data_IF_045476577262
#
_entry.id   IF_045476577262
#
_cell.length_a   1.000
_cell.length_b   1.000
_cell.length_c   1.000
_cell.angle_alpha   90.00
_cell.angle_beta   90.00
_cell.angle_gamma   90.00
#
_symmetry.space_group_name_H-M   'P 1'
#
loop_
_entity.id
_entity.type
_entity.pdbx_description
1 polymer ?
#
# COMPACT_ATOMS: atom_id res chain seq x y z
N UNK A 1 -17.67 -6.45 10.74
CA UNK A 1 -18.71 -7.17 11.16
C UNK A 1 -17.95 -7.65 11.76
N UNK A 2 -16.83 -8.49 12.45
CA UNK A 2 -16.37 -9.40 13.34
C UNK A 2 -15.29 -8.93 14.54
N UNK A 3 -15.31 -7.19 14.40
CA UNK A 3 -14.30 -6.44 15.11
C UNK A 3 -14.95 -6.65 16.45
N UNK A 4 -13.62 -6.20 17.70
CA UNK A 4 -14.34 -6.47 18.85
C UNK A 4 -13.91 -4.71 19.59
N UNK A 5 -14.46 -4.22 20.49
CA UNK A 5 -14.28 -3.24 21.28
C UNK A 5 -13.66 -3.36 22.60
N UNK A 6 -12.21 -3.03 22.36
CA UNK A 6 -11.47 -3.34 23.97
C UNK A 6 -11.81 -2.28 24.83
N UNK A 7 -11.98 -3.28 26.43
CA UNK A 7 -12.97 -2.40 27.46
C UNK A 7 -11.72 -1.65 27.98
N UNK A 8 -10.85 -1.59 28.02
CA UNK A 8 -9.73 -1.02 28.79
C UNK A 8 -9.41 0.28 28.02
N UNK A 9 -9.29 -0.06 26.10
CA UNK A 9 -8.86 1.00 25.54
C UNK A 9 -9.43 2.02 24.88
N UNK A 10 -11.14 1.44 24.23
CA UNK A 10 -11.81 1.63 23.90
C UNK A 10 -12.03 1.78 22.67
N UNK A 11 -10.57 1.43 22.08
CA UNK A 11 -10.62 0.94 20.53
C UNK A 11 -10.82 -0.20 20.03
N UNK A 12 -11.05 -0.35 18.50
CA UNK A 12 -11.37 -1.56 17.87
C UNK A 12 -10.27 -2.17 17.65
N UNK A 13 -10.72 -3.73 18.01
CA UNK A 13 -9.79 -5.02 17.23
C UNK A 13 -10.36 -5.76 16.17
N UNK A 14 -9.86 -5.99 15.39
CA UNK A 14 -10.32 -6.72 14.45
C UNK A 14 -9.62 -7.36 13.16
N UNK A 15 -9.73 -7.31 11.82
CA UNK A 15 -9.05 -8.06 10.56
C UNK A 15 -9.16 -9.43 10.17
N UNK A 16 -8.31 -10.36 9.49
CA UNK A 16 -8.74 -11.30 9.04
C UNK A 16 -8.42 -12.69 9.75
N UNK A 17 -7.57 -12.51 11.13
CA UNK A 17 -7.63 -13.47 12.41
C UNK A 17 -8.52 -13.51 13.22
N UNK A 18 -9.57 -12.23 13.21
CA UNK A 18 -10.73 -12.39 14.14
C UNK A 18 -12.02 -12.36 12.84
N UNK A 19 -12.38 -12.66 11.53
CA UNK A 19 -13.33 -12.72 11.13
C UNK A 19 -13.27 -14.87 10.66
N UNK A 20 -12.08 -15.06 10.58
CA UNK A 20 -11.87 -16.44 10.20
C UNK A 20 -12.07 -17.17 11.30
N UNK A 21 -11.69 -16.58 12.88
CA UNK A 21 -12.01 -17.36 13.94
C UNK A 21 -13.22 -17.23 14.01
N UNK A 22 -13.82 -15.68 14.11
CA UNK A 22 -15.61 -16.36 14.44
C UNK A 22 -15.93 -16.05 13.90
N UNK A 23 -16.00 -16.01 12.10
CA UNK A 23 -17.09 -17.26 11.23
C UNK A 23 -17.12 -18.55 11.52
N UNK A 24 -15.96 -19.29 11.77
CA UNK A 24 -16.47 -21.02 11.86
C UNK A 24 -15.98 -21.20 12.67
N UNK A 25 -16.51 -20.52 13.82
CA UNK A 25 -16.28 -20.52 15.60
C UNK A 25 -17.73 -21.87 15.53
N UNK A 26 -18.54 -21.75 14.87
CA UNK A 26 -19.81 -22.85 15.14
C UNK A 26 -19.31 -23.98 14.29
N UNK A 27 -18.56 -23.81 13.06
CA UNK A 27 -18.42 -25.38 12.02
C UNK A 27 -17.65 -25.62 12.40
N UNK A 28 -17.82 -27.49 11.95
CA UNK A 28 -16.88 -28.72 12.01
C UNK A 28 -15.50 -28.44 12.05
N UNK A 29 -14.83 -27.26 11.45
CA UNK A 29 -13.89 -26.64 10.74
C UNK A 29 -13.11 -25.65 11.71
N UNK A 30 -14.04 -25.78 12.66
CA UNK A 30 -13.55 -24.42 13.86
C UNK A 30 -12.26 -24.76 14.28
N UNK A 31 -12.26 -26.04 14.37
CA UNK A 31 -10.60 -26.17 15.95
C UNK A 31 -9.46 -25.82 14.63
N UNK A 32 -10.03 -26.07 12.88
CA UNK A 32 -8.73 -26.12 11.89
C UNK A 32 -8.76 -24.58 11.64
N UNK A 33 -9.84 -23.99 11.77
CA UNK A 33 -9.87 -22.65 11.45
C UNK A 33 -8.85 -21.36 12.49
N UNK A 34 -9.04 -21.95 13.73
CA UNK A 34 -8.20 -21.01 14.57
C UNK A 34 -7.32 -21.46 14.65
N UNK A 35 -6.56 -22.51 13.98
CA UNK A 35 -5.05 -22.73 13.96
C UNK A 35 -4.74 -22.32 12.70
N UNK A 36 -5.44 -21.96 11.63
CA UNK A 36 -4.93 -20.65 10.97
C UNK A 36 -5.25 -19.50 11.45
N UNK A 37 -6.37 -18.77 11.84
CA UNK A 37 -6.48 -17.69 12.11
C UNK A 37 -5.04 -17.46 12.87
N UNK A 38 -4.64 -17.92 13.84
CA UNK A 38 -2.89 -18.25 14.75
C UNK A 38 -1.93 -17.94 14.13
N UNK A 39 -1.84 -18.71 12.81
CA UNK A 39 -0.65 -18.83 11.91
C UNK A 39 -0.77 -17.30 11.01
N UNK A 40 -2.03 -17.09 10.39
CA UNK A 40 -2.60 -16.01 9.79
C UNK A 40 -1.86 -14.73 10.80
N UNK A 41 -1.88 -14.87 11.84
CA UNK A 41 -1.64 -13.34 12.46
C UNK A 41 -0.19 -13.38 13.02
N UNK A 42 0.02 -14.57 13.15
CA UNK A 42 1.89 -14.53 13.28
C UNK A 42 2.58 -14.00 11.87
N UNK A 43 2.04 -14.78 10.39
CA UNK A 43 2.96 -13.99 9.79
C UNK A 43 2.56 -13.00 9.34
N UNK A 44 0.96 -12.16 9.20
CA UNK A 44 0.74 -10.64 9.43
C UNK A 44 1.52 -9.73 10.50
N UNK A 45 1.84 -10.53 11.63
CA UNK A 45 2.54 -9.33 12.48
C UNK A 45 4.35 -9.54 12.03
N UNK A 46 4.84 -10.55 11.05
CA UNK A 46 6.06 -10.53 10.75
C UNK A 46 5.58 -9.70 9.74
N UNK A 47 5.31 -9.88 8.91
CA UNK A 47 5.21 -9.11 7.49
C UNK A 47 5.41 -7.94 7.75
N UNK A 48 4.06 -7.08 8.61
CA UNK A 48 3.74 -6.08 8.87
C UNK A 48 4.73 -5.10 9.48
N UNK A 49 5.60 -5.94 10.67
CA UNK A 49 6.61 -5.24 11.95
C UNK A 49 8.13 -5.14 10.45
N UNK A 50 8.50 -6.20 9.84
CA UNK A 50 9.69 -6.64 9.12
C UNK A 50 9.89 -6.25 7.63
N UNK A 51 9.24 -7.17 7.13
CA UNK A 51 9.44 -7.16 5.77
C UNK A 51 8.73 -5.95 5.14
N UNK A 52 7.52 -5.17 5.54
CA UNK A 52 6.66 -4.44 4.66
C UNK A 52 8.04 -3.23 4.84
N UNK A 53 7.59 -2.47 6.26
CA UNK A 53 8.42 -1.29 6.95
C UNK A 53 10.12 -1.18 6.23
N UNK A 54 10.83 -2.52 5.86
CA UNK A 54 11.93 -2.58 5.06
C UNK A 54 12.24 -1.92 3.49
N UNK A 55 10.90 -2.75 2.84
CA UNK A 55 10.95 -1.70 1.55
C UNK A 55 10.63 -0.85 1.44
N UNK A 56 9.78 -0.07 2.53
CA UNK A 56 9.32 1.35 2.33
C UNK A 56 10.82 2.01 2.66
N UNK A 57 11.62 1.60 3.50
CA UNK A 57 12.60 2.58 4.34
C UNK A 57 13.52 2.23 3.81
N UNK A 58 13.91 1.39 2.93
CA UNK A 58 14.82 1.35 1.44
C UNK A 58 15.06 2.37 0.45
N UNK A 59 13.49 2.03 -0.07
CA UNK A 59 13.44 3.29 -1.21
C UNK A 59 13.57 4.47 -0.98
N UNK A 60 12.91 5.09 0.39
CA UNK A 60 13.28 6.38 0.72
C UNK A 60 14.59 6.30 0.91
N UNK A 61 15.71 5.54 1.79
CA UNK A 61 16.65 6.09 1.42
C UNK A 61 17.92 5.74 0.45
N UNK A 62 17.50 4.94 -0.50
CA UNK A 62 17.63 4.77 -1.98
C UNK A 62 17.59 6.29 -2.44
N UNK A 63 16.11 6.95 -2.45
CA UNK A 63 15.83 8.34 -2.98
C UNK A 63 16.98 9.63 -2.47
N UNK A 64 16.83 9.61 -1.26
CA UNK A 64 17.68 10.40 -0.66
C UNK A 64 19.55 10.28 -1.02
N UNK A 65 19.77 9.06 -1.08
CA UNK A 65 21.00 8.83 -1.28
C UNK A 65 21.25 9.21 -2.89
N UNK A 66 20.48 9.25 -3.74
CA UNK A 66 20.33 9.70 -5.25
C UNK A 66 20.19 11.03 -5.21
N UNK A 67 19.14 11.87 -4.60
CA UNK A 67 18.94 13.06 -4.47
C UNK A 67 19.82 14.19 -3.88
N UNK A 68 20.83 13.50 -3.07
CA UNK A 68 21.62 14.15 -2.14
C UNK A 68 22.95 13.46 -1.47
N UNK A 69 22.93 12.26 -1.78
CA UNK A 69 24.44 11.84 -1.70
C UNK A 69 24.41 11.64 0.08
N UNK A 70 23.06 11.69 0.17
CA UNK A 70 23.09 11.32 1.86
C UNK A 70 23.13 9.46 2.15
N UNK A 71 24.26 9.68 3.31
CA UNK A 71 24.26 7.89 3.62
C UNK A 71 23.05 7.40 4.08
N UNK A 72 23.05 6.31 3.49
CA UNK A 72 22.19 5.24 3.63
C UNK A 72 21.83 4.88 5.11
N UNK A 73 22.61 5.00 6.13
CA UNK A 73 22.70 4.66 7.60
C UNK A 73 21.67 5.68 8.40
N UNK A 74 22.28 6.92 7.91
CA UNK A 74 22.23 8.36 8.59
C UNK A 74 20.61 8.52 8.07
N UNK A 75 20.37 8.10 7.08
CA UNK A 75 18.59 8.02 6.29
C UNK A 75 17.84 6.83 7.58
N UNK A 76 18.33 5.48 7.71
CA UNK A 76 17.74 5.35 7.94
C UNK A 76 17.54 5.00 9.46
N UNK A 77 18.75 5.90 10.29
CA UNK A 77 18.44 5.91 11.90
C UNK A 77 17.30 6.84 11.77
N UNK A 78 17.47 8.20 10.75
CA UNK A 78 16.65 9.23 11.02
C UNK A 78 15.07 8.68 10.48
N UNK A 79 14.87 7.81 9.80
CA UNK A 79 13.55 7.46 9.20
C UNK A 79 12.69 6.53 11.24
N UNK A 80 13.81 5.88 11.52
CA UNK A 80 13.71 4.87 12.57
C UNK A 80 13.59 5.82 13.75
N UNK A 81 13.93 6.99 14.37
CA UNK A 81 13.61 7.83 15.20
C UNK A 81 12.28 8.58 14.97
N UNK A 82 11.97 8.93 13.55
CA UNK A 82 10.81 9.45 13.35
C UNK A 82 9.83 8.23 13.24
N UNK A 83 9.71 7.40 12.83
CA UNK A 83 8.47 6.24 13.50
C UNK A 83 8.75 5.85 14.44
N UNK A 84 9.59 5.73 15.29
CA UNK A 84 9.43 5.51 16.81
C UNK A 84 9.12 6.14 17.34
N UNK A 85 8.94 7.68 17.13
CA UNK A 85 8.11 8.84 18.03
C UNK A 85 6.63 8.79 17.38
N UNK A 86 6.19 8.22 16.26
CA UNK A 86 4.93 8.16 16.03
C UNK A 86 4.25 7.00 16.48
N UNK A 87 5.18 6.11 16.73
CA UNK A 87 4.61 4.64 16.89
C UNK A 87 3.64 4.73 18.53
N UNK A 88 4.63 4.98 19.14
CA UNK A 88 4.81 5.73 20.83
C UNK A 88 3.52 6.50 21.13
N UNK A 89 2.95 7.05 20.46
CA UNK A 89 1.64 7.90 20.83
C UNK A 89 0.72 6.60 20.54
N UNK A 90 0.82 5.48 20.30
CA UNK A 90 -0.43 4.25 19.73
C UNK A 90 -1.50 5.00 18.43
N UNK A 91 -2.57 3.80 18.33
CA UNK A 91 -3.31 3.68 17.15
C UNK A 91 -3.69 5.20 16.70
N UNK A 92 -4.63 6.16 17.96
CA UNK A 92 -4.70 7.58 17.35
C UNK A 92 -3.60 8.04 16.78
N UNK A 93 -2.41 8.09 17.42
CA UNK A 93 -1.92 9.64 16.96
C UNK A 93 -1.05 8.71 15.32
N UNK A 94 -1.10 7.62 15.15
CA UNK A 94 -0.72 7.21 13.79
C UNK A 94 -1.88 7.34 12.78
N UNK A 95 -2.95 7.52 13.38
CA UNK A 95 -4.18 7.96 12.78
C UNK A 95 -3.98 9.18 12.24
N UNK A 96 -4.00 9.98 13.44
CA UNK A 96 -4.34 11.87 13.30
C UNK A 96 -2.94 12.30 12.32
N UNK A 97 -1.37 11.67 12.51
CA UNK A 97 -0.43 11.86 11.70
C UNK A 97 -0.48 11.52 10.01
N UNK A 98 -1.19 9.86 9.86
CA UNK A 98 -1.76 9.92 8.35
C UNK A 98 -2.31 10.79 7.86
N UNK A 99 -3.76 11.07 8.55
CA UNK A 99 -4.51 11.46 8.32
C UNK A 99 -4.18 13.32 7.67
N UNK A 100 -3.30 13.47 8.32
CA UNK A 100 -2.49 15.18 7.85
C UNK A 100 -2.01 14.64 6.60
N UNK A 101 -0.75 13.76 6.88
CA UNK A 101 0.70 13.97 5.90
C UNK A 101 0.26 13.31 4.78
N UNK A 102 -0.74 12.24 4.34
CA UNK A 102 -0.86 11.48 3.41
C UNK A 102 -1.43 12.32 2.13
N UNK A 103 -2.60 13.11 2.75
CA UNK A 103 -3.51 14.31 1.81
C UNK A 103 -2.46 14.84 1.49
N UNK A 104 -1.87 15.57 1.95
CA UNK A 104 -0.77 16.77 1.65
C UNK A 104 0.54 15.80 0.84
N UNK A 105 1.13 14.76 0.96
CA UNK A 105 1.89 13.91 0.17
C UNK A 105 1.53 13.96 -1.34
N UNK A 106 0.15 13.20 -0.89
CA UNK A 106 -0.63 12.89 -2.79
C UNK A 106 -0.90 13.89 -3.24
N UNK A 107 -1.66 15.36 -2.79
CA UNK A 107 -1.78 16.30 -3.24
C UNK A 107 -0.01 16.89 -4.52
N UNK A 108 0.53 16.75 -3.40
CA UNK A 108 1.94 17.72 -3.81
C UNK A 108 2.35 16.51 -5.13
N UNK A 109 2.63 15.20 -4.65
CA UNK A 109 2.79 14.41 -5.54
C UNK A 109 1.93 14.54 -7.49
N UNK A 110 0.86 14.36 -7.00
CA UNK A 110 -0.40 14.95 -8.39
C UNK A 110 0.17 16.34 -8.88
N UNK A 111 0.49 16.96 -8.23
CA UNK A 111 1.40 18.87 -8.87
C UNK A 111 2.75 18.48 -9.41
N UNK A 112 3.31 17.59 -8.81
CA UNK A 112 4.15 17.90 -9.58
C UNK A 112 4.48 16.75 -10.96
N UNK A 113 3.53 15.83 -10.74
CA UNK A 113 3.06 15.04 -12.09
C UNK A 113 2.41 15.95 -13.06
N UNK A 114 1.74 16.86 -12.95
CA UNK A 114 1.16 17.71 -13.60
C UNK A 114 2.25 18.55 -13.98
N UNK A 115 3.17 19.46 -13.52
CA UNK A 115 3.91 19.88 -13.64
C UNK A 115 5.33 19.08 -14.94
N UNK A 116 5.44 18.02 -14.84
CA UNK A 116 6.20 17.08 -15.63
C UNK A 116 5.91 17.28 -16.82
N UNK A 117 4.26 16.48 -16.52
CA UNK A 117 3.49 16.24 -17.53
C UNK A 117 3.21 17.50 -18.57
N UNK A 118 3.29 18.90 -18.09
CA UNK A 118 3.08 20.21 -19.02
C UNK A 118 4.73 20.38 -19.64
N UNK A 119 5.77 20.54 -18.28
CA UNK A 119 7.12 20.05 -19.39
C UNK A 119 7.90 19.44 -20.35
N UNK A 120 6.90 18.22 -20.26
CA UNK A 120 7.12 16.76 -21.61
C UNK A 120 5.98 17.09 -22.15
N UNK A 121 5.11 17.91 -22.45
CA UNK A 121 4.29 17.90 -23.02
C UNK A 121 3.87 17.30 -24.71
N UNK A 122 5.33 17.54 -25.35
CA UNK A 122 5.51 17.40 -26.96
C UNK A 122 5.81 15.68 -26.92
N UNK A 123 5.99 14.87 -25.63
CA UNK A 123 6.03 13.35 -25.20
C UNK A 123 5.06 12.98 -24.83
N UNK A 124 4.07 13.20 -25.14
CA UNK A 124 2.51 12.73 -24.46
C UNK A 124 2.09 11.80 -25.42
N UNK A 125 2.15 12.11 -26.37
CA UNK A 125 1.94 11.03 -27.31
C UNK A 125 2.69 9.95 -28.13
N UNK A 126 3.87 10.26 -27.51
CA UNK A 126 4.82 8.94 -27.52
C UNK A 126 4.53 7.95 -26.69
N UNK A 127 4.34 8.55 -25.42
CA UNK A 127 4.26 7.91 -24.23
C UNK A 127 2.72 7.13 -24.35
N UNK A 128 2.19 7.63 -24.89
CA UNK A 128 0.80 6.37 -24.82
C UNK A 128 1.04 5.59 -25.76
N UNK A 129 1.65 6.12 -27.07
CA UNK A 129 1.73 5.01 -28.35
C UNK A 129 2.89 3.93 -27.94
N UNK A 130 4.03 4.22 -26.77
CA UNK A 130 4.90 3.50 -26.20
C UNK A 130 3.59 2.34 -25.21
N UNK A 131 3.31 2.73 -24.35
CA UNK A 131 2.58 2.20 -23.46
C UNK A 131 1.35 1.13 -24.21
N UNK A 132 0.93 1.49 -25.74
CA UNK A 132 -0.11 0.59 -25.96
C UNK A 132 0.80 -0.20 -27.31
N UNK A 133 1.60 0.07 -27.72
CA UNK A 133 3.13 -0.81 -28.56
C UNK A 133 3.57 -2.10 -27.84
N UNK A 134 3.83 -1.49 -26.60
CA UNK A 134 4.54 -2.74 -25.73
C UNK A 134 3.15 -3.64 -24.99
N UNK A 135 1.97 -3.18 -24.98
CA UNK A 135 0.92 -4.04 -24.95
C UNK A 135 0.46 -4.52 -25.53
N UNK A 136 0.99 -4.73 -27.19
CA UNK A 136 -0.14 -5.34 -27.88
C UNK A 136 1.08 -5.28 -29.13
N UNK A 137 2.54 -5.64 -28.64
CA UNK A 137 3.75 -5.94 -29.25
C UNK A 137 3.54 -7.33 -29.91
N UNK A 138 3.72 -8.15 -30.72
CA UNK A 138 3.50 -9.50 -31.11
C UNK A 138 5.07 -10.54 -30.60
N UNK A 139 6.11 -9.85 -30.52
CA UNK A 139 7.56 -9.66 -30.30
C UNK A 139 7.36 -9.81 -28.54
N UNK A 140 6.95 -8.90 -28.28
CA UNK A 140 7.05 -8.94 -26.74
C UNK A 140 6.31 -9.89 -26.35
N UNK A 141 5.01 -10.46 -26.88
CA UNK A 141 4.34 -11.40 -26.75
C UNK A 141 4.98 -12.78 -26.52
N UNK A 142 5.80 -13.23 -27.60
CA UNK A 142 6.25 -14.65 -27.50
C UNK A 142 7.94 -14.33 -26.96
N UNK A 143 8.41 -13.19 -26.43
CA UNK A 143 9.44 -13.44 -25.75
C UNK A 143 9.13 -13.52 -24.19
N UNK A 144 10.37 -14.06 -23.16
CA UNK A 144 10.19 -14.32 -21.54
C UNK A 144 10.07 -13.00 -21.05
N UNK A 145 9.63 -11.71 -21.35
CA UNK A 145 10.14 -10.38 -21.32
C UNK A 145 8.45 -10.27 -20.83
N UNK A 146 7.31 -10.67 -21.51
CA UNK A 146 5.83 -10.66 -21.53
C UNK A 146 5.54 -11.51 -19.86
N UNK A 147 6.13 -13.02 -19.60
CA UNK A 147 5.77 -13.31 -18.06
C UNK A 147 6.24 -12.46 -16.85
N UNK A 148 7.73 -11.96 -17.43
CA UNK A 148 7.86 -10.78 -16.58
C UNK A 148 6.86 -9.65 -16.12
N UNK A 149 7.05 -9.09 -17.17
CA UNK A 149 5.86 -7.69 -17.27
C UNK A 149 4.66 -8.37 -16.36
N UNK A 150 3.60 -9.17 -16.69
CA UNK A 150 3.00 -9.73 -16.13
C UNK A 150 3.22 -9.92 -14.30
N UNK A 151 4.21 -10.33 -14.46
CA UNK A 151 4.62 -11.07 -12.88
C UNK A 151 5.02 -9.47 -12.60
N UNK A 152 5.64 -9.05 -12.94
CA UNK A 152 6.00 -7.49 -11.99
C UNK A 152 4.60 -6.47 -11.69
N UNK A 153 3.87 -6.73 -12.90
CA UNK A 153 2.39 -5.49 -13.13
C UNK A 153 1.42 -6.41 -11.84
N UNK A 154 1.31 -7.48 -11.79
CA UNK A 154 0.45 -8.61 -10.70
C UNK A 154 1.45 -8.06 -9.21
N UNK A 155 2.68 -8.11 -9.35
CA UNK A 155 2.91 -8.27 -7.99
C UNK A 155 2.71 -6.65 -7.49
N UNK A 156 2.99 -5.75 -8.28
CA UNK A 156 2.61 -4.22 -7.77
C UNK A 156 1.55 -3.81 -7.43
N UNK A 157 0.55 -4.37 -8.33
CA UNK A 157 -0.90 -3.47 -8.28
C UNK A 157 -1.32 -4.33 -7.07
N UNK A 158 -1.32 -5.40 -6.43
CA UNK A 158 -1.28 -6.46 -5.27
C UNK A 158 -1.16 -5.58 -4.33
N UNK A 159 0.92 -5.51 -3.95
CA UNK A 159 1.51 -4.45 -3.18
C UNK A 159 0.74 -3.05 -2.93
N UNK A 160 0.45 -2.34 -3.63
CA UNK A 160 -0.35 -1.11 -3.96
C UNK A 160 -1.14 -0.85 -3.31
N UNK A 161 -2.89 -1.66 -3.89
CA UNK A 161 -3.91 -1.74 -3.49
C UNK A 161 -4.24 -2.82 -2.57
N UNK A 162 -2.77 -2.82 -1.54
CA UNK A 162 -3.26 -4.26 -0.68
C UNK A 162 -4.09 -5.39 -0.42
N UNK A 163 -4.24 -6.15 -1.86
CA UNK A 163 -5.09 -7.07 -2.14
C UNK A 163 -4.84 -7.73 -1.71
N UNK A 164 -5.53 -8.36 -0.69
CA UNK A 164 -4.92 -9.99 -0.07
C UNK A 164 -4.00 -10.22 0.89
N UNK A 165 -3.36 -8.94 1.47
CA UNK A 165 -1.95 -9.06 2.01
C UNK A 165 -3.12 -8.92 3.39
N UNK A 166 -4.37 -8.49 3.93
CA UNK A 166 -4.86 -8.34 5.36
C UNK A 166 -4.54 -6.89 5.88
N UNK A 167 -4.21 -6.12 5.13
CA UNK A 167 -3.84 -4.78 5.85
C UNK A 167 -5.00 -3.99 5.77
N UNK A 168 -5.53 -3.79 5.11
CA UNK A 168 -6.84 -3.27 4.67
C UNK A 168 -8.02 -3.55 5.82
N UNK A 169 -8.14 -4.92 5.44
CA UNK A 169 -8.92 -4.99 6.77
C UNK A 169 -8.72 -4.81 7.93
N UNK A 170 -7.17 -4.79 8.51
CA UNK A 170 -6.93 -3.97 9.60
C UNK A 170 -7.09 -2.75 10.12
N UNK A 171 -6.75 -2.28 9.43
CA UNK A 171 -6.84 -0.53 9.50
C UNK A 171 -8.37 -0.40 9.24
N UNK A 172 -9.11 -1.43 8.43
CA UNK A 172 -10.51 -0.94 8.01
C UNK A 172 -11.52 -1.17 9.91
N UNK A 173 -11.01 -1.78 10.54
CA UNK A 173 -11.38 -2.48 11.88
C UNK A 173 -10.92 -1.15 12.94
N UNK A 174 -10.40 -0.33 12.75
CA UNK A 174 -10.21 0.32 13.38
C UNK A 174 -11.43 1.79 13.52
N UNK A 175 -11.72 1.65 11.96
CA UNK A 175 -12.23 2.78 12.13
C UNK A 175 -13.72 2.73 12.44
N UNK A 176 -14.36 3.89 13.08
CA UNK A 176 -15.71 4.04 14.13
C UNK A 176 -16.50 4.36 12.80
N UNK A 177 -17.43 3.52 12.39
CA UNK A 177 -18.49 3.94 11.17
C UNK A 177 -19.63 3.60 11.80
N UNK A 178 -21.00 3.88 11.32
CA UNK A 178 -22.03 3.49 11.47
C UNK A 178 -22.69 2.51 11.00
N UNK A 179 -22.19 2.04 9.70
CA UNK A 179 -22.11 0.70 9.50
C UNK A 179 -21.06 0.17 8.45
N UNK A 180 -20.59 -1.36 8.73
CA UNK A 180 -19.55 -1.91 8.29
C UNK A 180 -19.59 -1.88 6.61
N UNK A 181 -20.78 -1.50 5.45
CA UNK A 181 -20.70 -0.95 4.37
C UNK A 181 -19.85 0.36 3.84
N UNK A 182 -20.34 1.21 4.87
CA UNK A 182 -19.96 2.34 4.49
C UNK A 182 -18.44 2.03 4.26
N UNK A 183 -17.41 1.80 5.30
CA UNK A 183 -16.36 1.65 5.22
C UNK A 183 -15.70 0.04 4.36
N UNK A 184 -16.85 -0.19 3.34
CA UNK A 184 -16.63 -1.21 2.34
C UNK A 184 -16.33 -0.01 0.92
N UNK A 185 -17.17 0.54 1.30
CA UNK A 185 -17.66 1.71 0.17
C UNK A 185 -16.11 2.46 0.35
N UNK A 186 -15.58 3.37 1.11
CA UNK A 186 -14.62 3.70 1.55
C UNK A 186 -13.25 2.85 1.41
N UNK A 187 -13.41 2.15 1.08
CA UNK A 187 -11.98 0.94 0.79
C UNK A 187 -11.66 0.79 -0.61
N UNK A 188 -13.23 0.82 -1.27
CA UNK A 188 -13.13 0.23 -2.84
C UNK A 188 -12.82 1.76 -3.60
N UNK A 189 -13.24 2.98 -2.85
CA UNK A 189 -12.65 3.91 -3.77
C UNK A 189 -11.98 4.22 -3.89
N UNK A 190 -10.92 3.98 -2.16
CA UNK A 190 -9.69 4.33 -2.20
C UNK A 190 -9.16 3.64 -3.51
N UNK A 191 -8.98 2.19 -3.35
CA UNK A 191 -8.55 1.94 -4.98
C UNK A 191 -8.27 2.06 -6.14
N UNK A 192 -9.56 2.89 -6.00
CA UNK A 192 -9.45 3.42 -7.64
C UNK A 192 -8.67 4.51 -7.47
N UNK A 193 -9.21 5.72 -5.99
CA UNK A 193 -7.64 6.31 -6.30
C UNK A 193 -6.62 6.71 -6.82
N UNK A 194 -6.39 5.18 -5.92
CA UNK A 194 -4.64 4.78 -6.07
C UNK A 194 -4.37 4.68 -7.40
N UNK A 195 -5.16 3.85 -7.78
CA UNK A 195 -4.32 3.11 -9.66
C UNK A 195 -4.93 4.31 -10.39
N UNK A 196 -6.70 4.92 -10.40
CA UNK A 196 -6.40 5.54 -11.29
C UNK A 196 -5.89 6.92 -11.42
N UNK A 197 -5.21 7.38 -10.17
CA UNK A 197 -4.41 8.89 -9.83
C UNK A 197 -2.89 8.36 -9.97
N UNK A 198 -2.64 8.04 -8.81
CA UNK A 198 -1.21 8.10 -7.99
C UNK A 198 -0.48 6.76 -8.81
N UNK A 199 -1.04 5.84 -9.43
CA UNK A 199 -0.25 5.05 -10.26
C UNK A 199 0.05 5.32 -11.49
N UNK A 200 -0.97 6.17 -12.31
CA UNK A 200 -0.91 7.02 -13.54
C UNK A 200 -0.26 7.29 -13.65
N UNK A 201 -0.04 8.81 -12.67
CA UNK A 201 0.47 9.58 -11.94
C UNK A 201 2.38 9.26 -11.97
N UNK A 202 2.30 8.14 -11.73
CA UNK A 202 3.73 7.52 -11.00
C UNK A 202 4.41 7.01 -12.89
N UNK A 203 3.51 6.32 -13.72
CA UNK A 203 3.79 5.69 -14.98
C UNK A 203 4.35 6.77 -16.11
N UNK A 204 3.13 8.35 -15.62
CA UNK A 204 3.71 8.90 -16.46
C UNK A 204 5.45 9.58 -15.92
N UNK A 205 5.35 9.26 -14.80
CA UNK A 205 6.68 10.42 -14.30
C UNK A 205 8.16 9.66 -15.32
N UNK A 206 7.48 8.37 -14.77
CA UNK A 206 8.68 7.73 -15.23
C UNK A 206 9.11 7.38 -16.41
N UNK A 207 7.43 6.91 -17.57
CA UNK A 207 8.12 7.41 -19.01
C UNK A 207 8.44 8.16 -19.58
N UNK A 208 8.13 9.35 -19.12
CA UNK A 208 8.50 10.91 -19.62
C UNK A 208 9.99 11.50 -19.50
N UNK A 209 10.36 10.68 -18.28
CA UNK A 209 11.92 10.88 -18.10
C UNK A 209 12.31 10.46 -18.28
N UNK A 210 12.28 9.18 -19.36
CA UNK A 210 13.49 8.19 -19.43
C UNK A 210 14.87 7.51 -18.57
N UNK A 211 13.69 7.26 -17.47
CA UNK A 211 14.42 6.79 -15.93
C UNK A 211 13.99 5.35 -16.39
#
# INVERSE_FOLDING_TARGET
IYKEKDRDTGEYRGGPAYYIEKAYKHTRAGKFMLVYAVVFAVAMMLATSYFLPGIQANGVAAAMHNAWGTDVRISAVVLGILLAVIIMGGVRRIANFASLVVPLMAVVYILASIVIMFVNFDRIDDVFSLIFRSAFDQEAMFSGMLGAAIMWGVKRGIYSNEAGQGTGPQSAAAAEVSHPAKQGFVQAFAVYVDTLFVCSATAFIIISTDM
#
